data_IF_998681516033
#
_entry.id   IF_998681516033
#
_cell.length_a   1.000
_cell.length_b   1.000
_cell.length_c   1.000
_cell.angle_alpha   90.00
_cell.angle_beta   90.00
_cell.angle_gamma   90.00
#
_symmetry.space_group_name_H-M   'P 1'
#
loop_
_entity.id
_entity.type
_entity.pdbx_description
1 polymer ?
#
# COMPACT_ATOMS: atom_id res chain seq x y z
N UNK A 1 34.49 -4.38 -2.62
CA UNK A 1 33.68 -4.39 -1.51
C UNK A 1 34.53 -4.73 -0.54
N UNK A 2 34.63 -3.67 0.93
CA UNK A 2 35.79 -4.63 1.71
C UNK A 2 34.40 -5.61 2.65
N UNK A 3 35.17 -6.87 3.11
CA UNK A 3 34.03 -7.79 3.83
C UNK A 3 33.77 -7.04 5.20
N UNK A 4 34.56 -5.85 5.79
CA UNK A 4 33.64 -5.01 6.88
C UNK A 4 31.83 -4.96 6.75
N UNK A 5 32.55 -3.83 5.19
CA UNK A 5 31.05 -2.91 4.83
C UNK A 5 29.88 -3.83 4.38
N UNK A 6 29.81 -5.23 4.31
CA UNK A 6 29.20 -6.18 3.66
C UNK A 6 28.62 -6.79 4.92
N UNK A 7 29.46 -6.82 6.30
CA UNK A 7 29.10 -7.36 7.53
C UNK A 7 27.57 -6.54 8.33
N UNK A 8 28.46 -5.02 7.94
CA UNK A 8 27.61 -4.05 8.54
C UNK A 8 26.23 -3.65 7.78
N UNK A 9 26.42 -3.90 6.44
CA UNK A 9 25.50 -3.96 5.55
C UNK A 9 24.24 -4.80 5.95
N UNK A 10 24.48 -5.94 5.98
CA UNK A 10 23.85 -7.21 6.51
C UNK A 10 23.46 -6.58 7.91
N UNK A 11 23.73 -6.34 8.81
CA UNK A 11 23.22 -6.06 9.91
C UNK A 11 22.41 -5.36 10.23
N UNK A 12 22.26 -4.16 9.53
CA UNK A 12 21.76 -3.15 9.40
C UNK A 12 20.55 -3.52 8.56
N UNK A 13 20.65 -4.01 7.40
CA UNK A 13 19.18 -5.38 6.78
C UNK A 13 18.24 -5.57 7.77
N UNK A 14 19.02 -6.37 8.38
CA UNK A 14 18.70 -7.48 9.44
C UNK A 14 17.76 -6.66 10.62
N UNK A 15 17.97 -5.57 10.77
CA UNK A 15 17.48 -4.82 11.98
C UNK A 15 16.38 -4.27 11.62
N UNK A 16 16.41 -3.89 10.22
CA UNK A 16 15.39 -2.54 9.63
C UNK A 16 14.36 -3.67 8.72
N UNK A 17 14.09 -5.06 9.17
CA UNK A 17 13.40 -5.68 8.54
C UNK A 17 11.82 -5.54 8.52
N UNK A 18 11.37 -5.14 9.02
CA UNK A 18 9.90 -4.78 9.72
C UNK A 18 9.59 -3.36 9.53
N UNK A 19 10.08 -2.83 9.53
CA UNK A 19 10.22 -1.55 8.53
C UNK A 19 9.50 -1.52 7.04
N UNK A 20 8.70 -1.26 7.13
CA UNK A 20 7.44 -0.65 6.24
C UNK A 20 7.96 0.47 4.91
N UNK A 21 8.78 1.35 5.42
CA UNK A 21 9.17 2.60 4.51
C UNK A 21 10.78 2.41 4.46
N UNK A 22 11.00 2.74 3.14
CA UNK A 22 12.42 3.25 2.94
C UNK A 22 13.25 4.46 3.56
N UNK A 23 12.36 5.29 3.64
CA UNK A 23 12.47 6.64 4.20
C UNK A 23 12.92 6.44 5.89
N UNK A 24 12.20 6.16 6.98
CA UNK A 24 12.13 5.21 7.99
C UNK A 24 13.45 4.30 8.01
N UNK A 25 13.31 3.81 7.65
CA UNK A 25 14.84 2.49 7.26
C UNK A 25 16.07 3.28 7.37
N UNK A 26 15.88 4.38 6.38
CA UNK A 26 17.17 4.93 6.06
C UNK A 26 17.75 5.41 6.85
N UNK A 27 16.76 6.27 7.86
CA UNK A 27 16.95 6.78 8.96
C UNK A 27 17.56 5.79 10.02
N UNK A 28 16.89 4.90 10.59
CA UNK A 28 17.04 4.14 11.56
C UNK A 28 18.83 3.46 11.07
N UNK A 29 18.80 3.41 9.66
CA UNK A 29 20.26 2.47 9.20
C UNK A 29 21.66 3.78 9.26
N UNK A 30 21.29 5.00 9.25
CA UNK A 30 22.31 6.11 9.65
C UNK A 30 22.39 6.11 10.57
N UNK A 31 21.82 6.12 11.60
CA UNK A 31 22.20 6.48 13.20
C UNK A 31 22.49 5.26 13.95
N UNK A 32 22.08 3.77 13.18
CA UNK A 32 23.01 2.62 13.41
C UNK A 32 24.51 2.41 13.15
N UNK A 33 24.18 2.70 11.71
CA UNK A 33 25.96 3.15 11.11
C UNK A 33 26.56 3.48 12.23
N UNK A 34 26.10 5.16 12.17
CA UNK A 34 27.18 6.19 13.39
C UNK A 34 27.68 5.64 14.37
N UNK A 35 26.39 4.95 15.32
CA UNK A 35 26.96 4.17 16.26
C UNK A 35 27.88 2.68 15.98
N UNK A 36 27.53 2.07 15.06
CA UNK A 36 28.55 1.04 14.78
C UNK A 36 30.18 1.24 14.26
N UNK A 37 30.03 2.71 13.37
CA UNK A 37 31.59 3.28 12.89
C UNK A 37 32.07 3.57 14.35
N UNK A 38 31.47 4.22 15.29
CA UNK A 38 32.06 5.13 16.59
C UNK A 38 32.88 3.60 17.29
N UNK A 39 31.92 2.45 17.47
CA UNK A 39 32.42 1.18 17.96
C UNK A 39 33.79 0.91 17.13
N UNK A 40 33.68 1.12 16.12
CA UNK A 40 35.05 0.48 15.08
C UNK A 40 35.91 1.47 16.05
N UNK A 41 36.01 2.35 15.67
CA UNK A 41 36.70 3.89 16.08
C UNK A 41 37.71 3.22 16.88
N UNK A 42 36.94 3.30 17.88
CA UNK A 42 37.43 2.73 19.68
C UNK A 42 37.96 1.94 19.65
N UNK A 43 37.79 0.47 19.59
CA UNK A 43 38.67 -0.77 19.16
C UNK A 43 39.91 -0.58 18.12
N UNK A 44 39.67 -0.12 17.61
CA UNK A 44 40.93 0.28 16.48
C UNK A 44 42.03 0.99 16.88
N UNK A 45 41.46 2.14 17.88
CA UNK A 45 42.00 2.81 19.01
C UNK A 45 42.72 2.25 19.58
N UNK A 46 41.85 1.18 20.34
CA UNK A 46 42.31 -0.09 21.16
C UNK A 46 43.55 -0.68 20.75
N UNK A 47 43.99 -0.99 19.77
CA UNK A 47 44.91 -1.71 19.08
C UNK A 47 44.34 -2.73 18.68
N UNK A 48 42.72 -3.20 18.31
CA UNK A 48 42.26 -4.39 17.48
C UNK A 48 42.37 -3.95 16.08
N UNK A 49 42.47 -5.07 15.19
CA UNK A 49 42.10 -5.24 13.56
C UNK A 49 41.02 -4.47 13.48
N UNK A 50 41.01 -4.30 12.35
CA UNK A 50 39.51 -4.18 12.07
C UNK A 50 38.76 -4.51 11.92
N UNK A 51 38.83 -5.63 11.02
CA UNK A 51 38.19 -7.04 11.06
C UNK A 51 37.42 -7.26 12.67
N UNK A 52 38.38 -7.80 13.87
CA UNK A 52 37.88 -7.71 14.92
C UNK A 52 37.20 -6.31 15.48
N UNK A 53 37.40 -5.33 15.66
CA UNK A 53 36.78 -4.17 15.48
C UNK A 53 35.41 -4.20 15.13
N UNK A 54 35.32 -4.57 13.59
CA UNK A 54 33.50 -4.58 13.64
C UNK A 54 33.08 -5.72 13.72
N UNK A 55 33.58 -6.36 14.28
CA UNK A 55 33.23 -8.09 14.40
C UNK A 55 32.34 -7.60 16.53
N UNK A 56 33.53 -7.17 16.97
CA UNK A 56 32.96 -6.66 18.51
C UNK A 56 31.95 -4.99 18.43
N UNK A 57 32.18 -4.18 17.44
CA UNK A 57 31.21 -3.52 17.38
C UNK A 57 29.63 -3.66 16.83
N UNK A 58 29.74 -4.99 16.09
CA UNK A 58 28.41 -5.61 15.95
C UNK A 58 27.70 -6.28 16.86
N UNK A 59 28.94 -7.00 17.77
CA UNK A 59 28.40 -7.85 19.16
C UNK A 59 27.70 -6.81 20.14
N UNK A 60 28.72 -5.39 19.88
CA UNK A 60 27.79 -4.61 21.20
C UNK A 60 26.64 -4.32 20.55
N UNK A 61 26.41 -3.95 19.35
CA UNK A 61 25.23 -3.52 19.12
C UNK A 61 24.11 -4.93 19.44
N UNK A 62 24.26 -5.69 19.71
CA UNK A 62 23.47 -7.05 19.90
C UNK A 62 22.85 -7.95 18.96
N UNK A 63 21.65 -8.54 19.19
CA UNK A 63 21.36 -9.56 17.94
C UNK A 63 20.23 -8.39 16.94
N UNK A 64 20.62 -8.25 15.92
CA UNK A 64 19.52 -7.99 14.93
C UNK A 64 18.36 -8.48 14.57
N UNK A 65 17.63 -9.79 15.45
CA UNK A 65 16.58 -10.55 15.53
C UNK A 65 16.22 -9.62 16.74
N UNK A 66 16.60 -9.99 17.16
CA UNK A 66 15.61 -8.30 18.56
C UNK A 66 15.65 -7.09 18.32
N UNK A 67 16.66 -6.52 18.24
CA UNK A 67 16.58 -4.85 17.64
C UNK A 67 15.56 -4.76 16.81
N UNK A 68 15.44 -5.63 15.31
CA UNK A 68 14.39 -5.70 14.42
C UNK A 68 12.67 -5.77 15.15
N UNK A 69 12.48 -6.10 16.31
CA UNK A 69 11.36 -6.17 17.28
C UNK A 69 11.04 -4.53 17.66
N UNK A 70 11.95 -3.88 17.99
CA UNK A 70 11.97 -3.00 18.24
C UNK A 70 11.64 -1.77 17.51
N UNK A 71 11.94 -1.95 16.48
CA UNK A 71 11.69 -1.00 15.10
C UNK A 71 10.73 -1.69 14.37
N UNK A 72 9.81 -2.97 15.00
CA UNK A 72 8.45 -3.75 14.03
C UNK A 72 7.51 -2.83 14.24
N UNK A 73 6.72 -2.24 12.84
CA UNK A 73 5.46 -1.80 12.41
C UNK A 73 4.70 -2.13 12.68
N UNK A 74 3.08 -1.75 13.66
CA UNK A 74 2.27 -2.11 13.96
C UNK A 74 1.10 -1.74 12.52
N UNK A 75 1.12 -2.61 11.71
CA UNK A 75 0.46 -2.42 10.29
C UNK A 75 -1.07 -3.31 10.70
N UNK A 76 -1.72 -1.88 10.48
CA UNK A 76 -3.37 -1.75 11.00
C UNK A 76 -4.09 -3.13 9.48
N UNK A 77 -4.07 -4.30 10.40
CA UNK A 77 -5.14 -4.67 9.53
C UNK A 77 -6.86 -4.58 9.34
N UNK A 78 -7.07 -3.24 9.48
CA UNK A 78 -8.88 -3.00 10.08
C UNK A 78 -8.82 -1.65 8.73
N UNK A 79 -8.02 -1.48 7.97
CA UNK A 79 -7.65 -0.93 7.34
C UNK A 79 -8.57 -1.29 5.51
N UNK A 80 -8.46 -2.43 5.47
CA UNK A 80 -9.35 -3.03 4.57
C UNK A 80 -10.98 -2.86 4.92
N UNK A 81 -11.20 -3.56 6.17
CA UNK A 81 -12.57 -3.47 6.57
C UNK A 81 -12.68 -2.06 6.35
N UNK A 82 -12.40 -1.03 6.72
CA UNK A 82 -12.88 0.37 6.54
C UNK A 82 -12.89 0.60 5.03
N UNK A 83 -12.07 0.58 4.50
CA UNK A 83 -12.31 0.61 2.90
C UNK A 83 -13.32 -0.07 2.43
N UNK A 84 -13.87 -1.23 2.72
CA UNK A 84 -15.10 -2.26 1.93
C UNK A 84 -16.10 -1.53 2.84
N UNK A 85 -15.89 -0.93 3.75
CA UNK A 85 -17.38 -0.69 4.96
C UNK A 85 -17.54 0.92 3.97
N UNK A 86 -16.70 1.70 3.93
CA UNK A 86 -16.82 3.38 3.34
C UNK A 86 -17.43 3.29 1.82
N UNK A 87 -16.86 2.03 1.26
CA UNK A 87 -17.04 1.96 -0.42
C UNK A 87 -19.01 0.98 -0.64
N UNK A 88 -19.17 0.27 0.61
CA UNK A 88 -20.33 0.16 0.64
C UNK A 88 -21.38 1.18 1.28
N UNK A 89 -20.80 2.07 2.14
CA UNK A 89 -21.99 3.05 2.72
C UNK A 89 -22.09 4.18 1.72
N UNK A 90 -20.83 3.90 0.28
CA UNK A 90 -20.92 4.94 -0.93
C UNK A 90 -22.05 4.17 -1.84
N UNK A 91 -22.38 3.35 -1.70
CA UNK A 91 -22.96 2.57 -2.78
C UNK A 91 -24.59 2.39 -2.35
N UNK A 92 -25.14 2.63 -0.58
CA UNK A 92 -26.13 2.63 -0.26
C UNK A 92 -26.55 4.23 -0.83
N UNK A 93 -25.85 4.89 -0.05
CA UNK A 93 -26.34 6.26 -0.76
C UNK A 93 -26.62 7.31 -1.97
N UNK A 94 -25.40 6.43 -2.74
CA UNK A 94 -25.57 6.33 -4.07
C UNK A 94 -27.35 5.76 -5.11
N UNK A 95 -26.95 4.58 -4.22
CA UNK A 95 -28.19 4.06 -4.65
C UNK A 95 -30.13 4.63 -4.40
N UNK A 96 -29.64 5.08 -2.51
CA UNK A 96 -30.84 5.82 -2.16
C UNK A 96 -31.29 7.03 -2.98
N UNK A 97 -30.05 8.26 -3.19
CA UNK A 97 -30.39 9.04 -4.16
C UNK A 97 -30.61 8.57 -5.67
N UNK A 98 -30.40 7.37 -6.58
CA UNK A 98 -31.34 7.70 -7.38
C UNK A 98 -32.60 7.04 -7.23
N UNK A 99 -32.99 6.25 -6.79
CA UNK A 99 -34.52 5.57 -6.45
C UNK A 99 -35.17 6.95 -5.73
N UNK A 100 -34.68 7.66 -5.30
CA UNK A 100 -35.35 8.56 -4.91
C UNK A 100 -35.42 9.95 -6.22
N UNK A 101 -34.44 10.14 -6.75
CA UNK A 101 -34.90 11.03 -8.15
C UNK A 101 -35.74 10.05 -8.88
N UNK A 102 -35.45 9.04 -8.91
CA UNK A 102 -36.49 8.11 -9.80
C UNK A 102 -38.23 8.11 -9.48
N UNK A 103 -38.53 8.21 -8.76
CA UNK A 103 -39.74 7.95 -7.66
C UNK A 103 -40.09 9.69 -7.76
N UNK A 104 -39.61 10.24 -7.93
CA UNK A 104 -39.34 11.91 -8.72
C UNK A 104 -39.84 12.30 -10.02
N UNK A 105 -39.69 11.63 -10.37
CA UNK A 105 -39.34 11.83 -12.09
C UNK A 105 -37.91 12.72 -12.67
N UNK A 106 -37.22 12.50 -11.66
CA UNK A 106 -35.86 13.45 -12.19
C UNK A 106 -34.66 13.02 -12.96
N UNK A 107 -34.94 11.36 -12.68
CA UNK A 107 -33.96 10.52 -13.25
C UNK A 107 -34.96 9.32 -14.32
N UNK A 108 -34.19 9.18 -14.86
CA UNK A 108 -35.03 7.68 -15.82
C UNK A 108 -34.39 6.81 -15.56
N UNK A 109 -35.23 5.54 -16.32
CA UNK A 109 -34.98 4.13 -15.97
C UNK A 109 -32.92 4.00 -16.16
N UNK A 110 -32.90 4.51 -17.37
CA UNK A 110 -31.69 4.36 -18.07
C UNK A 110 -30.61 5.00 -16.80
N UNK A 111 -30.63 5.50 -16.25
CA UNK A 111 -29.69 6.36 -15.07
C UNK A 111 -29.71 5.15 -13.56
N UNK A 112 -31.50 4.76 -13.44
CA UNK A 112 -31.07 3.54 -12.41
C UNK A 112 -30.59 2.73 -13.10
N UNK A 113 -30.22 2.09 -14.19
CA UNK A 113 -29.40 0.63 -14.55
C UNK A 113 -28.56 0.77 -14.87
N UNK A 114 -27.73 1.98 -15.59
CA UNK A 114 -26.41 2.59 -15.36
C UNK A 114 -25.30 2.54 -13.85
N UNK A 115 -26.41 2.72 -12.55
CA UNK A 115 -26.23 3.03 -11.42
C UNK A 115 -26.21 1.39 -10.70
N UNK A 116 -27.05 0.39 -10.96
CA UNK A 116 -26.82 -0.84 -10.81
C UNK A 116 -25.67 -1.78 -11.32
N UNK A 117 -25.32 -1.08 -12.79
CA UNK A 117 -24.00 -2.02 -13.35
C UNK A 117 -22.74 -1.30 -12.30
N UNK A 118 -22.80 -0.27 -12.21
CA UNK A 118 -21.77 0.81 -10.66
C UNK A 118 -21.67 -0.29 -9.64
N UNK A 119 -22.70 -0.77 -9.22
CA UNK A 119 -22.86 -0.94 -8.37
C UNK A 119 -21.97 -2.72 -8.40
N UNK A 120 -22.81 -3.21 -9.42
CA UNK A 120 -22.47 -5.13 -9.26
C UNK A 120 -20.88 -4.51 -9.53
N UNK A 121 -20.47 -3.86 -10.44
CA UNK A 121 -18.70 -3.95 -11.12
C UNK A 121 -17.70 -3.55 -9.15
N UNK A 122 -18.33 -3.25 -8.16
CA UNK A 122 -17.69 -3.09 -7.04
C UNK A 122 -17.46 -4.00 -5.79
N UNK A 123 -19.08 -4.88 -6.10
CA UNK A 123 -18.69 -6.11 -5.72
C UNK A 123 -17.38 -7.03 -5.00
N UNK A 124 -16.65 -7.27 -6.53
CA UNK A 124 -15.59 -7.98 -6.61
C UNK A 124 -14.50 -7.31 -5.76
N UNK A 125 -14.24 -5.75 -5.49
CA UNK A 125 -13.91 -5.66 -5.38
C UNK A 125 -13.50 -5.86 -3.38
N UNK A 126 -15.11 -5.27 -2.89
CA UNK A 126 -15.40 -5.61 -1.73
C UNK A 126 -15.23 -7.15 -1.52
N UNK A 127 -15.54 -8.05 -2.17
CA UNK A 127 -15.34 -9.53 -1.50
C UNK A 127 -13.99 -9.58 -1.34
N UNK A 128 -12.95 -9.12 -2.51
CA UNK A 128 -11.71 -9.19 -2.46
C UNK A 128 -11.15 -8.85 -1.06
N UNK A 129 -11.64 -7.62 -0.75
CA UNK A 129 -10.79 -6.33 0.48
C UNK A 129 -11.10 -7.45 1.91
N UNK A 130 -12.63 -8.01 1.56
CA UNK A 130 -12.92 -8.80 2.99
C UNK A 130 -12.42 -10.26 3.23
N UNK A 131 -11.88 -11.08 2.11
CA UNK A 131 -11.47 -11.95 1.62
C UNK A 131 -9.94 -12.00 2.29
N UNK A 132 -9.03 -10.82 1.99
CA UNK A 132 -7.79 -10.50 2.35
C UNK A 132 -7.63 -10.17 3.82
N UNK A 133 -8.72 -9.57 4.07
CA UNK A 133 -8.84 -9.24 5.86
C UNK A 133 -8.75 -10.88 6.81
N UNK A 134 -9.74 -11.42 6.26
CA UNK A 134 -9.82 -12.87 6.63
C UNK A 134 -8.30 -13.33 6.67
N UNK A 135 -7.80 -13.45 5.36
CA UNK A 135 -6.88 -13.92 5.48
C UNK A 135 -5.71 -13.09 6.58
N UNK A 136 -5.35 -12.03 6.40
CA UNK A 136 -4.44 -11.02 7.06
C UNK A 136 -4.74 -11.62 9.01
N UNK A 137 -6.12 -11.93 9.39
CA UNK A 137 -6.14 -12.05 10.48
C UNK A 137 -5.59 -13.43 11.08
N UNK A 138 -5.37 -14.40 9.89
CA UNK A 138 -5.00 -15.75 9.75
C UNK A 138 -3.61 -15.80 10.10
N UNK A 139 -2.58 -14.79 9.42
CA UNK A 139 -1.61 -14.92 9.37
C UNK A 139 -0.52 -13.66 10.31
N UNK A 140 -1.92 -13.13 11.30
CA UNK A 140 -1.52 -12.04 11.96
C UNK A 140 -0.54 -13.53 13.53
N UNK A 141 -1.19 -14.85 13.51
CA UNK A 141 -0.48 -15.51 14.62
C UNK A 141 1.25 -16.37 14.16
N UNK A 142 1.07 -15.86 12.42
CA UNK A 142 2.55 -16.12 12.20
C UNK A 142 2.84 -14.89 12.34
N UNK A 143 4.71 -15.57 12.18
CA UNK A 143 5.64 -14.34 12.12
C UNK A 143 6.09 -14.07 10.70
N UNK A 144 6.09 -13.09 10.37
CA UNK A 144 6.48 -12.01 9.17
C UNK A 144 7.96 -12.33 9.01
N UNK A 145 8.41 -12.79 7.70
CA UNK A 145 9.90 -12.98 7.44
C UNK A 145 10.28 -11.33 7.51
N UNK A 146 9.67 -10.74 6.44
CA UNK A 146 10.14 -8.97 6.63
C UNK A 146 9.14 -8.25 5.77
N UNK A 147 9.05 -7.10 5.97
CA UNK A 147 8.08 -6.13 5.35
C UNK A 147 8.89 -5.52 4.01
N UNK A 148 8.01 -5.41 2.67
CA UNK A 148 8.60 -4.62 1.24
C UNK A 148 8.76 -3.15 1.80
N UNK A 149 9.88 -2.58 1.77
CA UNK A 149 9.78 -0.99 1.96
C UNK A 149 9.12 -0.21 1.22
N UNK A 150 8.53 0.34 1.05
CA UNK A 150 7.79 1.29 0.05
C UNK A 150 8.50 2.79 0.11
N UNK A 151 8.59 2.59 -1.25
CA UNK A 151 9.33 4.21 -1.62
C UNK A 151 8.43 5.36 -1.77
N UNK A 152 9.12 6.51 -1.13
CA UNK A 152 8.02 7.63 -0.85
C UNK A 152 8.26 8.51 -2.42
N UNK A 153 8.44 8.05 -3.12
CA UNK A 153 8.28 8.75 -4.88
C UNK A 153 7.35 7.88 -5.56
N UNK A 154 6.53 8.65 -6.45
CA UNK A 154 5.02 8.58 -6.70
C UNK A 154 5.46 8.00 -8.42
N UNK A 155 5.33 7.12 -8.61
CA UNK A 155 5.32 6.36 -9.77
C UNK A 155 4.32 7.09 -10.75
N UNK A 156 4.34 6.84 -12.00
CA UNK A 156 3.62 7.44 -13.01
C UNK A 156 2.20 7.47 -12.76
N UNK A 157 1.74 5.83 -12.13
CA UNK A 157 0.53 5.89 -11.73
C UNK A 157 0.18 6.34 -10.89
N UNK A 158 0.55 6.30 -10.10
CA UNK A 158 0.17 7.72 -8.97
C UNK A 158 0.08 9.06 -9.12
N UNK A 159 0.68 9.33 -9.70
CA UNK A 159 1.06 10.51 -10.56
C UNK A 159 -0.43 10.98 -11.36
N UNK A 160 -0.73 10.13 -12.36
CA UNK A 160 -2.19 9.87 -13.29
C UNK A 160 -3.16 9.70 -12.05
N UNK A 161 -3.18 9.21 -10.82
CA UNK A 161 -4.19 9.59 -10.01
C UNK A 161 -4.21 10.54 -8.95
N UNK A 162 -3.42 11.54 -9.05
CA UNK A 162 -3.32 13.55 -8.71
C UNK A 162 -4.58 13.74 -9.30
N UNK A 163 -4.23 13.83 -10.96
CA UNK A 163 -5.35 14.58 -11.27
C UNK A 163 -6.74 14.72 -10.78
N UNK A 164 -6.88 12.96 -10.83
CA UNK A 164 -8.54 12.60 -10.40
C UNK A 164 -8.94 12.77 -9.21
N UNK A 165 -7.42 12.71 -8.19
CA UNK A 165 -8.04 13.10 -6.82
C UNK A 165 -8.26 14.68 -7.02
N UNK A 166 -7.86 15.92 -7.77
CA UNK A 166 -7.92 17.36 -7.65
C UNK A 166 -9.64 17.64 -8.78
N UNK A 167 -9.62 16.29 -9.58
CA UNK A 167 -11.06 16.53 -10.59
C UNK A 167 -11.79 16.22 -9.12
N UNK A 168 -11.80 15.11 -8.61
CA UNK A 168 -13.23 15.23 -6.96
C UNK A 168 -13.03 16.22 -5.84
N UNK A 169 -11.73 16.52 -5.73
CA UNK A 169 -11.81 17.79 -4.74
C UNK A 169 -12.59 19.28 -5.13
N UNK A 170 -12.20 19.56 -7.17
CA UNK A 170 -13.26 20.78 -7.88
C UNK A 170 -14.37 20.05 -7.96
N UNK A 171 -14.76 19.08 -8.06
CA UNK A 171 -16.64 18.63 -8.62
C UNK A 171 -17.00 18.68 -7.10
N UNK A 172 -16.43 18.51 -6.06
CA UNK A 172 -16.92 19.07 -4.89
C UNK A 172 -17.17 20.23 -4.67
N UNK A 173 -15.90 21.05 -4.93
CA UNK A 173 -16.31 22.67 -4.82
C UNK A 173 -17.48 23.01 -5.96
N UNK A 174 -17.60 22.61 -7.47
CA UNK A 174 -18.36 23.26 -7.97
C UNK A 174 -19.92 22.79 -8.03
N UNK A 175 -19.88 21.70 -6.93
CA UNK A 175 -21.28 21.09 -6.73
C UNK A 175 -22.37 21.89 -5.23
N UNK A 176 -21.12 22.47 -4.95
CA UNK A 176 -21.29 23.16 -3.47
C UNK A 176 -21.73 24.96 -3.68
N UNK A 177 -21.18 25.34 -4.76
CA UNK A 177 -21.17 26.84 -4.40
C UNK A 177 -22.21 27.62 -5.47
N UNK A 178 -23.55 26.47 -5.86
CA UNK A 178 -24.65 27.18 -6.66
C UNK A 178 -25.83 26.73 -5.29
N UNK A 179 -25.46 25.59 -4.42
CA UNK A 179 -26.06 25.59 -3.38
C UNK A 179 -26.27 26.52 -2.41
N UNK A 180 -25.19 27.15 -2.20
CA UNK A 180 -24.96 28.18 -1.20
C UNK A 180 -25.90 29.61 -2.13
N UNK A 181 -25.52 29.82 -3.37
CA UNK A 181 -25.97 31.33 -4.15
C UNK A 181 -27.86 31.18 -4.08
N UNK A 182 -28.12 29.70 -4.30
CA UNK A 182 -29.56 29.74 -4.60
C UNK A 182 -30.17 29.47 -2.91
N UNK A 183 -29.54 29.43 -1.81
CA UNK A 183 -30.37 29.42 -0.63
C UNK A 183 -31.09 31.17 0.01
N UNK A 184 -30.79 31.61 -0.58
CA UNK A 184 -31.45 33.14 -0.25
C UNK A 184 -32.89 33.23 -1.18
N UNK A 185 -33.07 32.37 -2.20
CA UNK A 185 -34.06 32.25 -2.75
C UNK A 185 -34.88 31.44 -2.80
N UNK A 186 -34.72 30.68 -1.93
CA UNK A 186 -35.62 29.17 -1.84
C UNK A 186 -36.64 29.92 -0.38
N UNK A 187 -38.09 29.20 -0.91
CA UNK A 187 -38.96 29.41 0.58
C UNK A 187 -38.88 28.46 1.64
N UNK A 188 -39.16 28.90 2.57
CA UNK A 188 -38.70 27.89 3.97
C UNK A 188 -38.50 26.63 4.17
N UNK A 189 -39.87 25.62 2.99
CA UNK A 189 -40.76 24.41 3.05
C UNK A 189 -39.48 23.84 2.33
N UNK A 190 -38.49 24.75 1.04
CA UNK A 190 -37.67 23.40 0.57
C UNK A 190 -35.96 23.68 0.82
N UNK A 191 -36.12 24.40 1.81
CA UNK A 191 -34.51 25.18 2.42
C UNK A 191 -34.25 23.88 3.24
N UNK A 192 -35.32 23.24 4.16
CA UNK A 192 -35.07 21.71 4.95
C UNK A 192 -34.34 20.71 3.12
N UNK A 193 -35.14 20.25 2.34
CA UNK A 193 -34.77 19.24 1.24
C UNK A 193 -33.86 19.79 0.53
N UNK A 194 -33.42 20.67 0.63
CA UNK A 194 -31.97 21.40 -0.52
C UNK A 194 -30.88 21.19 0.52
N UNK A 195 -31.16 21.51 1.21
CA UNK A 195 -30.26 21.06 2.95
C UNK A 195 -29.43 19.82 3.29
N UNK A 196 -30.59 18.72 3.30
CA UNK A 196 -30.08 17.48 3.47
C UNK A 196 -29.79 17.04 1.82
N UNK A 197 -29.98 17.43 1.06
CA UNK A 197 -29.10 17.19 -0.46
C UNK A 197 -28.35 17.27 -0.59
N UNK A 198 -27.75 18.71 -0.30
CA UNK A 198 -26.26 18.67 -0.54
C UNK A 198 -25.51 18.50 0.86
N UNK A 199 -26.46 17.78 2.14
CA UNK A 199 -25.27 17.05 2.91
C UNK A 199 -24.91 15.85 2.27
N UNK A 200 -25.70 14.85 1.45
CA UNK A 200 -25.89 14.14 1.11
C UNK A 200 -24.89 13.74 -0.14
N UNK A 201 -24.79 14.81 -0.83
CA UNK A 201 -23.75 15.21 -1.81
C UNK A 201 -22.24 15.06 -1.26
N UNK A 202 -22.28 16.06 -0.54
CA UNK A 202 -21.45 16.31 0.58
C UNK A 202 -20.22 15.25 1.10
N UNK A 203 -21.33 14.24 1.89
CA UNK A 203 -20.82 13.32 2.49
C UNK A 203 -20.35 11.98 1.57
N UNK A 204 -21.42 11.65 0.08
CA UNK A 204 -20.68 11.08 -1.11
C UNK A 204 -18.62 11.59 -1.37
N UNK A 205 -19.19 13.16 -1.36
CA UNK A 205 -17.91 13.16 -2.03
C UNK A 205 -16.69 13.03 -1.06
N UNK A 206 -17.06 13.27 0.17
CA UNK A 206 -16.12 12.87 1.43
C UNK A 206 -15.75 11.34 1.62
N UNK A 207 -16.65 10.78 1.22
CA UNK A 207 -16.27 9.36 1.37
C UNK A 207 -15.26 9.07 -0.32
N UNK A 208 -15.98 9.32 -1.02
CA UNK A 208 -14.68 9.00 -2.02
C UNK A 208 -12.89 9.87 -2.19
N UNK A 209 -13.26 10.79 -1.42
CA UNK A 209 -11.68 11.54 -1.36
C UNK A 209 -11.06 10.70 0.01
N UNK A 210 -11.59 10.01 0.86
CA UNK A 210 -11.07 9.06 1.76
C UNK A 210 -10.85 7.92 0.94
N UNK A 211 -11.80 6.91 0.72
CA UNK A 211 -10.92 6.22 -0.13
C UNK A 211 -9.81 6.21 -1.25
N UNK A 212 -9.63 7.36 -2.01
CA UNK A 212 -8.60 7.85 -2.77
C UNK A 212 -7.67 8.22 -1.61
N UNK A 213 -7.67 8.57 -0.77
CA UNK A 213 -6.29 8.81 0.19
C UNK A 213 -6.32 7.64 0.62
N UNK A 214 -6.57 6.85 1.54
CA UNK A 214 -6.22 5.59 1.89
C UNK A 214 -6.00 4.45 1.01
N UNK A 215 -6.45 4.38 -0.55
CA UNK A 215 -5.98 3.36 -1.23
C UNK A 215 -4.55 4.14 -2.27
N UNK A 216 -3.74 5.21 -1.56
CA UNK A 216 -2.82 5.14 -1.82
C UNK A 216 -1.81 4.44 -1.61
N UNK A 217 -0.46 4.00 -2.82
CA UNK A 217 0.19 2.72 -2.60
C UNK A 217 1.25 3.25 -1.83
N UNK A 218 1.63 4.80 -1.10
CA UNK A 218 1.91 4.73 -0.17
C UNK A 218 1.76 3.94 1.11
N UNK A 219 0.56 3.98 1.43
CA UNK A 219 -0.10 3.56 2.34
C UNK A 219 -0.70 2.11 2.37
N UNK A 220 0.09 1.19 1.26
CA UNK A 220 -0.10 -0.32 1.29
C UNK A 220 1.54 -0.82 1.41
N UNK A 221 1.54 -1.80 2.39
CA UNK A 221 2.31 -2.77 3.20
C UNK A 221 2.43 -3.93 2.41
N UNK A 222 3.39 -4.06 2.05
CA UNK A 222 3.46 -5.67 1.11
C UNK A 222 4.49 -6.54 2.19
N UNK A 223 3.52 -7.77 2.85
CA UNK A 223 4.65 -8.05 4.11
C UNK A 223 4.80 -9.50 3.19
N UNK A 224 5.78 -9.84 3.67
CA UNK A 224 6.22 -11.33 3.07
C UNK A 224 6.26 -12.04 4.02
N UNK A 225 5.25 -13.53 3.55
CA UNK A 225 4.69 -14.93 5.37
C UNK A 225 5.38 -15.71 4.60
N UNK A 226 6.30 -16.86 4.90
CA UNK A 226 6.33 -18.18 4.98
C UNK A 226 5.84 -18.87 3.88
N UNK A 227 4.48 -18.32 4.10
CA UNK A 227 3.43 -18.91 2.76
C UNK A 227 3.09 -18.34 1.76
N UNK A 228 3.78 -17.18 1.40
CA UNK A 228 3.69 -16.19 0.57
C UNK A 228 3.26 -14.62 0.67
N UNK A 229 3.16 -13.69 0.15
CA UNK A 229 3.41 -12.04 -0.01
C UNK A 229 2.14 -12.00 0.39
N UNK A 230 1.92 -11.60 1.04
CA UNK A 230 0.65 -10.80 1.54
C UNK A 230 0.55 -8.98 0.77
N UNK A 231 -0.33 -8.76 0.16
CA UNK A 231 -0.25 -6.96 -0.78
C UNK A 231 -1.48 -6.35 0.21
N UNK A 232 -1.80 -4.93 -0.23
CA UNK A 232 -3.20 -4.85 0.34
C UNK A 232 -4.38 -5.18 -0.50
N UNK A 233 -4.21 -5.84 -1.38
CA UNK A 233 -5.61 -6.44 -2.29
C UNK A 233 -5.80 -8.25 -2.20
N UNK A 234 -4.84 -8.49 -2.31
CA UNK A 234 -4.63 -9.88 -2.43
C UNK A 234 -3.58 -10.91 -1.23
N UNK A 235 -3.93 -11.61 -0.92
CA UNK A 235 -2.80 -12.91 -0.55
C UNK A 235 -2.45 -13.82 -1.76
N UNK A 236 -0.75 -13.50 -2.17
CA UNK A 236 -0.49 -14.52 -3.02
C UNK A 236 0.74 -15.34 -2.49
N UNK A 237 0.26 -16.84 -2.53
CA UNK A 237 0.91 -17.96 -2.24
C UNK A 237 1.98 -18.19 -3.02
N UNK A 238 3.25 -18.81 -2.55
CA UNK A 238 4.43 -19.17 -3.60
C UNK A 238 4.36 -19.98 -4.64
N UNK A 239 3.27 -21.18 -3.95
CA UNK A 239 2.74 -22.30 -5.41
C UNK A 239 1.96 -21.52 -6.16
N UNK A 240 1.59 -20.51 -6.05
CA UNK A 240 0.80 -19.85 -7.87
C UNK A 240 1.60 -19.43 -8.07
N UNK A 241 3.12 -18.58 -7.76
CA UNK A 241 4.20 -17.79 -9.06
C UNK A 241 4.61 -18.54 -9.45
N UNK A 242 4.89 -18.72 -10.80
CA UNK A 242 5.51 -19.16 -12.04
C UNK A 242 7.04 -18.67 -11.91
N UNK A 243 6.72 -17.44 -11.88
CA UNK A 243 8.29 -16.37 -12.53
C UNK A 243 7.66 -15.36 -11.88
N UNK A 244 9.09 -14.59 -11.53
CA UNK A 244 8.91 -13.07 -11.17
C UNK A 244 10.24 -12.10 -12.06
N UNK A 245 9.92 -10.98 -12.38
CA UNK A 245 10.54 -10.30 -13.26
C UNK A 245 10.96 -8.72 -12.34
N UNK A 246 12.20 -8.55 -12.64
CA UNK A 246 12.43 -6.94 -11.85
C UNK A 246 11.82 -5.64 -12.92
N UNK A 247 11.37 -4.50 -13.08
CA UNK A 247 11.00 -3.91 -13.56
C UNK A 247 11.60 -2.46 -12.86
N UNK A 248 12.50 -1.56 -13.80
CA UNK A 248 12.93 -0.59 -13.33
C UNK A 248 12.45 0.60 -14.08
N UNK A 249 11.81 1.45 -13.13
CA UNK A 249 11.45 2.89 -13.34
C UNK A 249 12.41 4.58 -13.26
N UNK A 250 12.12 4.73 -14.13
CA UNK A 250 13.24 6.18 -13.24
C UNK A 250 12.46 7.24 -13.18
N UNK A 251 12.03 8.04 -12.09
CA UNK A 251 11.01 8.80 -11.50
C UNK A 251 12.61 10.16 -10.84
N UNK A 252 12.64 11.67 -10.99
CA UNK A 252 13.04 12.34 -10.81
C UNK A 252 14.23 12.17 -10.70
N UNK A 253 15.09 11.48 -11.07
CA UNK A 253 16.55 10.85 -10.79
C UNK A 253 16.95 9.76 -10.14
N UNK A 254 15.67 9.14 -9.76
CA UNK A 254 16.01 7.59 -8.52
C UNK A 254 15.49 6.74 -9.36
N UNK A 255 16.28 5.59 -9.68
CA UNK A 255 15.42 4.58 -9.91
C UNK A 255 14.61 3.90 -8.91
N UNK A 256 13.90 3.49 -9.47
CA UNK A 256 12.68 2.43 -8.51
C UNK A 256 12.39 1.17 -9.32
N UNK A 257 12.64 0.32 -8.42
CA UNK A 257 12.42 -1.04 -8.53
C UNK A 257 11.06 -1.79 -8.14
N UNK A 258 10.67 -2.26 -9.14
CA UNK A 258 9.06 -3.31 -8.78
C UNK A 258 9.54 -4.80 -9.23
N UNK A 259 8.84 -5.30 -8.34
CA UNK A 259 8.83 -6.91 -8.62
C UNK A 259 7.52 -7.04 -9.48
N UNK A 260 7.31 -7.76 -10.89
CA UNK A 260 6.57 -8.31 -11.51
C UNK A 260 6.74 -9.17 -11.56
N UNK A 261 4.66 -10.24 -11.09
CA UNK A 261 4.49 -11.66 -10.79
C UNK A 261 4.02 -12.15 -11.85
N UNK A 262 4.42 -13.59 -12.08
CA UNK A 262 3.84 -14.16 -13.53
C UNK A 262 3.11 -15.70 -12.68
N UNK A 263 2.20 -15.66 -13.11
CA UNK A 263 1.33 -16.96 -12.33
C UNK A 263 0.95 -18.23 -13.14
N UNK A 264 0.73 -19.26 -12.55
CA UNK A 264 1.51 -20.91 -13.14
C UNK A 264 -0.32 -20.87 -13.35
N UNK A 265 -1.43 -20.43 -13.11
CA UNK A 265 -2.59 -20.13 -13.76
C UNK A 265 -3.37 -18.72 -13.92
N UNK A 266 -3.98 -18.58 -14.56
CA UNK A 266 -4.88 -17.49 -14.97
C UNK A 266 -6.19 -17.37 -13.75
N UNK A 267 -6.02 -16.78 -12.19
CA UNK A 267 -6.47 -16.95 -11.36
C UNK A 267 -8.22 -16.98 -11.86
N UNK A 268 -9.01 -17.95 -11.65
CA UNK A 268 -10.71 -18.21 -11.66
C UNK A 268 -11.77 -16.79 -10.84
N UNK A 269 -10.79 -16.20 -10.33
CA UNK A 269 -10.97 -15.39 -9.36
C UNK A 269 -10.46 -13.84 -9.98
N UNK A 270 -9.71 -13.79 -11.31
CA UNK A 270 -9.05 -12.81 -11.40
C UNK A 270 -9.44 -12.24 -12.75
N UNK A 271 -10.49 -12.37 -13.36
CA UNK A 271 -11.05 -11.82 -14.21
C UNK A 271 -11.29 -10.58 -14.36
N UNK A 272 -11.12 -9.57 -13.80
CA UNK A 272 -10.93 -8.80 -13.69
C UNK A 272 -10.08 -7.69 -12.65
N UNK A 273 -8.31 -8.03 -12.74
CA UNK A 273 -7.25 -7.72 -12.49
C UNK A 273 -6.39 -6.62 -14.01
N UNK A 274 -6.86 -5.46 -14.31
CA UNK A 274 -5.24 -5.06 -14.97
C UNK A 274 -4.14 -4.92 -14.05
N UNK A 275 -3.36 -5.27 -14.50
CA UNK A 275 -2.06 -5.60 -14.15
C UNK A 275 -1.43 -6.31 -13.59
N UNK A 276 -0.47 -7.35 -13.69
CA UNK A 276 0.65 -7.68 -13.03
C UNK A 276 0.79 -6.74 -11.92
N UNK A 277 0.68 -7.38 -10.57
CA UNK A 277 1.22 -7.04 -9.97
C UNK A 277 2.57 -6.04 -9.24
N UNK A 278 2.73 -5.37 -9.66
CA UNK A 278 4.20 -4.57 -9.52
C UNK A 278 4.00 -4.07 -7.84
N UNK A 279 4.60 -5.13 -7.16
CA UNK A 279 5.25 -4.84 -6.10
C UNK A 279 6.27 -3.61 -5.79
N UNK A 280 6.41 -2.90 -5.26
CA UNK A 280 7.42 -1.66 -5.15
C UNK A 280 8.09 -2.26 -4.23
N UNK A 281 9.81 -2.19 -4.36
CA UNK A 281 10.75 -2.59 -3.41
C UNK A 281 12.09 -1.76 -3.72
N UNK A 282 12.36 -0.88 -2.34
CA UNK A 282 13.71 -0.62 -1.99
C UNK A 282 14.45 -0.97 -2.71
N UNK A 283 15.67 -0.40 -3.29
CA UNK A 283 16.93 -1.07 -3.97
C UNK A 283 17.68 -1.98 -3.15
N UNK A 284 17.53 -1.32 -1.37
CA UNK A 284 18.60 -1.85 -0.54
C UNK A 284 17.86 -3.20 -0.35
N UNK A 285 16.74 -4.31 -0.49
CA UNK A 285 16.33 -4.99 -0.76
C UNK A 285 15.81 -6.08 -1.75
N UNK A 286 16.30 -5.81 -2.96
CA UNK A 286 16.45 -6.60 -4.22
C UNK A 286 17.08 -8.21 -3.67
N UNK A 287 18.33 -8.18 -3.35
CA UNK A 287 19.17 -9.13 -2.97
C UNK A 287 18.49 -10.14 -2.60
N UNK A 288 18.25 -9.63 -1.35
CA UNK A 288 17.27 -10.35 0.20
C UNK A 288 15.69 -10.76 -0.65
N UNK A 289 15.32 -10.35 -1.78
CA UNK A 289 13.95 -10.72 -2.22
C UNK A 289 13.94 -11.54 -3.14
N UNK A 290 15.70 -11.73 -3.73
CA UNK A 290 15.81 -12.50 -4.99
C UNK A 290 16.07 -14.08 -4.15
N UNK A 291 16.79 -13.94 -3.10
CA UNK A 291 16.68 -15.04 -2.39
C UNK A 291 15.39 -15.73 -1.43
N UNK A 292 14.77 -14.83 -1.09
CA UNK A 292 13.41 -15.47 -0.69
C UNK A 292 13.10 -15.90 -1.56
N UNK A 293 12.59 -15.45 -2.83
CA UNK A 293 12.16 -16.01 -4.19
C UNK A 293 12.81 -16.98 -4.66
N UNK A 294 14.20 -17.35 -4.77
CA UNK A 294 15.08 -18.44 -5.15
C UNK A 294 14.67 -19.76 -4.65
N UNK A 295 14.91 -19.79 -2.76
CA UNK A 295 14.47 -20.29 -1.82
C UNK A 295 13.17 -21.13 -2.00
N UNK A 296 12.39 -20.43 -2.58
CA UNK A 296 10.80 -21.12 -2.97
C UNK A 296 10.78 -21.60 -4.46
N UNK A 297 11.71 -21.78 -5.29
CA UNK A 297 11.88 -22.72 -6.34
C UNK A 297 11.06 -21.75 -7.25
N UNK A 298 10.92 -20.23 -7.40
CA UNK A 298 10.38 -19.20 -8.22
C UNK A 298 11.25 -18.77 -9.10
N UNK A 299 11.85 -18.75 -10.37
CA UNK A 299 12.56 -18.44 -11.01
C UNK A 299 12.60 -16.96 -11.73
N UNK A 300 13.60 -16.47 -11.91
CA UNK A 300 13.77 -14.82 -12.31
C UNK A 300 13.64 -14.80 -13.84
N UNK A 301 12.89 -14.26 -14.72
CA UNK A 301 13.05 -14.14 -15.94
C UNK A 301 13.06 -13.03 -16.28
N UNK A 302 13.97 -12.57 -17.54
CA UNK A 302 14.00 -10.92 -18.11
C UNK A 302 12.96 -10.41 -18.97
N UNK A 303 11.66 -11.64 -19.76
CA UNK A 303 10.51 -11.16 -20.10
C UNK A 303 9.48 -12.22 -19.83
N UNK A 304 8.40 -12.00 -19.83
CA UNK A 304 6.97 -13.42 -19.51
C UNK A 304 6.57 -13.47 -20.77
#
# INVERSE_FOLDING_TARGET
MSEEKINVDNFLQSVCRFVSTEERAQDIKDELRDHIDSYIDEYTHDGLNIEDATSKALKQMGDPYYLSNNFKENISNNKRIFIAGLTVSFMAILASVNIYGYINNLYTFSDIFMNLVFIILNIPIIVLLLKTHKKSKKLDTSNPVFYIQSYKTSTWYENMLKPIKWLCIFSFAINLIPDFNIFDLLSKSEIIFEYLNTITISIMYLIMIIIFYTVSPKSQNNIIYPEGILTFESFIPWDKISAYRWVKEHSKNKAIYSIELKFKKKPSSYKYSFRSQLIKVSSSQINLIDEVFKSNGIDQRQCF
#
